data_IF_610514548767
#
_entry.id   IF_610514548767
#
_cell.length_a   1.000
_cell.length_b   1.000
_cell.length_c   1.000
_cell.angle_alpha   90.00
_cell.angle_beta   90.00
_cell.angle_gamma   90.00
#
_symmetry.space_group_name_H-M   'P 1'
#
loop_
_entity.id
_entity.type
_entity.pdbx_description
1 polymer ?
#
# COMPACT_ATOMS: atom_id res chain seq x y z
N UNK A 1 19.05 -14.32 -8.50
CA UNK A 1 17.24 -14.60 -8.79
C UNK A 1 17.03 -13.19 -8.85
N UNK A 2 16.03 -13.21 -9.50
CA UNK A 2 15.14 -11.73 -9.50
C UNK A 2 13.72 -12.10 -8.78
N UNK A 3 13.88 -10.88 -7.87
CA UNK A 3 12.44 -11.07 -7.06
C UNK A 3 11.13 -9.94 -7.96
N UNK A 4 11.09 -10.93 -8.65
CA UNK A 4 10.09 -10.24 -9.66
C UNK A 4 8.90 -10.18 -9.27
N UNK A 5 8.43 -10.92 -7.73
CA UNK A 5 6.88 -10.60 -7.31
C UNK A 5 7.17 -9.41 -6.27
N UNK A 6 8.37 -9.06 -5.62
CA UNK A 6 8.57 -8.32 -4.72
C UNK A 6 8.62 -6.97 -5.36
N UNK A 7 9.51 -7.22 -6.52
CA UNK A 7 9.24 -5.78 -7.69
C UNK A 7 7.50 -5.56 -7.83
N UNK A 8 7.01 -6.46 -7.94
CA UNK A 8 5.71 -5.58 -8.42
C UNK A 8 4.86 -5.38 -7.01
N UNK A 9 4.83 -6.77 -6.37
CA UNK A 9 4.14 -5.90 -4.77
C UNK A 9 4.38 -4.04 -4.53
N UNK A 10 6.13 -3.95 -4.46
CA UNK A 10 6.19 -2.48 -4.25
C UNK A 10 5.78 -1.51 -5.16
N UNK A 11 5.41 -1.60 -6.63
CA UNK A 11 5.20 -0.99 -7.44
C UNK A 11 3.63 -1.02 -7.32
N UNK A 12 2.89 -1.67 -6.96
CA UNK A 12 1.12 -1.64 -6.82
C UNK A 12 1.12 -1.40 -5.56
N UNK A 13 2.10 -1.35 -4.15
CA UNK A 13 1.83 -0.55 -3.59
C UNK A 13 2.15 1.04 -3.62
N UNK A 14 3.08 1.28 -4.20
CA UNK A 14 3.46 2.93 -4.96
C UNK A 14 2.22 3.56 -5.45
N UNK A 15 1.32 2.89 -6.28
CA UNK A 15 0.37 3.43 -7.14
C UNK A 15 -1.00 3.23 -6.01
N UNK A 16 -0.76 2.03 -4.99
CA UNK A 16 -2.02 2.61 -4.64
C UNK A 16 -2.05 3.50 -3.49
N UNK A 17 -0.79 3.97 -3.40
CA UNK A 17 -0.56 5.36 -2.39
C UNK A 17 -0.72 6.30 -3.07
N UNK A 18 -0.45 6.63 -4.75
CA UNK A 18 -0.65 7.48 -5.03
C UNK A 18 -1.93 8.17 -4.86
N UNK A 19 -2.96 6.45 -5.43
CA UNK A 19 -4.08 6.93 -5.80
C UNK A 19 -5.16 7.71 -4.34
N UNK A 20 -4.67 7.11 -3.11
CA UNK A 20 -5.13 7.37 -1.86
C UNK A 20 -4.73 9.21 -1.93
N UNK A 21 -3.12 9.27 -2.26
CA UNK A 21 -2.89 10.67 -2.16
C UNK A 21 -3.88 11.50 -3.09
N UNK A 22 -4.42 11.23 -3.88
CA UNK A 22 -5.58 11.81 -5.09
C UNK A 22 -6.93 12.20 -4.80
N UNK A 23 -6.93 11.16 -4.30
CA UNK A 23 -8.54 10.90 -2.98
C UNK A 23 -8.82 12.03 -2.19
N UNK A 24 -7.59 11.69 -1.42
CA UNK A 24 -7.62 12.79 -0.68
C UNK A 24 -7.80 14.15 -1.26
N UNK A 25 -6.84 14.92 -1.98
CA UNK A 25 -7.01 15.51 -2.55
C UNK A 25 -7.78 16.12 -3.05
N UNK A 26 -8.70 15.17 -3.18
CA UNK A 26 -10.04 15.45 -4.60
C UNK A 26 -11.36 15.57 -3.23
N UNK A 27 -10.90 15.10 -2.17
CA UNK A 27 -11.58 15.20 -0.86
C UNK A 27 -13.02 14.13 -1.03
N UNK A 28 -12.55 13.02 -1.84
CA UNK A 28 -12.96 11.69 -1.90
C UNK A 28 -12.67 10.98 -0.92
N UNK A 29 -13.34 10.77 0.35
CA UNK A 29 -13.41 10.54 1.29
C UNK A 29 -13.06 8.38 1.31
N UNK A 30 -14.45 8.48 0.55
CA UNK A 30 -15.04 6.75 0.09
C UNK A 30 -13.70 6.32 -0.75
N UNK A 31 -13.05 6.96 -1.81
CA UNK A 31 -11.75 6.51 -2.19
C UNK A 31 -10.46 6.59 -1.21
N UNK A 32 -10.81 7.57 -0.63
CA UNK A 32 -9.20 7.37 0.02
C UNK A 32 -9.11 6.29 1.28
N UNK A 33 -10.82 5.71 1.70
CA UNK A 33 -10.45 4.55 2.67
C UNK A 33 -9.97 3.25 1.86
N UNK A 34 -11.23 3.13 0.22
CA UNK A 34 -10.93 2.15 -0.29
C UNK A 34 -9.69 1.70 -0.64
N UNK A 35 -8.79 2.59 -1.19
CA UNK A 35 -7.39 3.03 -0.84
C UNK A 35 -6.59 2.52 0.34
N UNK A 36 -7.04 2.56 1.44
CA UNK A 36 -6.30 2.50 2.35
C UNK A 36 -6.37 1.17 2.82
N UNK A 37 -7.50 0.80 2.25
CA UNK A 37 -7.88 -0.94 2.66
C UNK A 37 -6.84 -1.77 1.78
N UNK A 38 -6.88 -1.26 0.74
CA UNK A 38 -5.55 -1.91 -0.23
C UNK A 38 -4.10 -2.14 -0.09
N UNK A 39 -3.91 -0.66 0.55
CA UNK A 39 -2.55 -0.34 0.81
C UNK A 39 -2.62 -1.44 1.99
N UNK A 40 -3.18 -1.69 3.15
CA UNK A 40 -3.24 -2.51 4.44
C UNK A 40 -2.99 -3.74 3.63
N UNK A 41 -3.30 -4.48 2.96
CA UNK A 41 -4.03 -5.86 2.10
C UNK A 41 -2.52 -6.01 1.69
N UNK A 42 -1.72 -4.95 0.92
CA UNK A 42 -0.59 -5.30 0.11
C UNK A 42 0.51 -5.39 1.20
N UNK A 43 0.47 -4.69 2.18
CA UNK A 43 1.51 -4.39 3.64
C UNK A 43 1.19 -6.16 4.17
N UNK A 44 -0.20 -6.65 4.62
CA UNK A 44 -0.13 -8.02 4.84
C UNK A 44 0.77 -8.86 3.84
N UNK A 45 0.26 -9.00 2.54
CA UNK A 45 0.94 -9.66 1.82
C UNK A 45 2.51 -9.84 2.38
N UNK A 46 3.37 -8.33 1.89
CA UNK A 46 4.36 -8.42 2.08
C UNK A 46 4.68 -8.68 3.69
N UNK A 47 4.52 -8.44 4.13
CA UNK A 47 5.13 -9.26 5.52
C UNK A 47 5.04 -10.45 5.65
N UNK A 48 4.01 -11.11 5.00
CA UNK A 48 3.79 -12.51 4.69
C UNK A 48 4.81 -13.56 4.23
N UNK A 49 5.43 -12.69 3.20
CA UNK A 49 6.13 -13.67 1.92
C UNK A 49 7.62 -12.66 2.50
N UNK A 50 7.79 -11.78 3.96
CA UNK A 50 8.88 -11.63 3.87
C UNK A 50 9.54 -10.25 3.20
N UNK A 51 8.91 -9.62 2.43
CA UNK A 51 9.24 -8.65 1.66
C UNK A 51 9.42 -7.22 2.29
N UNK A 52 10.21 -6.80 2.27
CA UNK A 52 10.32 -5.36 3.01
C UNK A 52 9.86 -4.28 1.84
N UNK A 53 9.14 -3.39 3.19
CA UNK A 53 8.59 -2.35 2.14
C UNK A 53 8.48 -1.10 3.35
N UNK A 54 8.52 -0.28 2.73
CA UNK A 54 8.43 1.56 3.32
C UNK A 54 6.87 1.48 3.95
N UNK A 55 6.75 1.89 5.29
CA UNK A 55 5.65 2.31 5.97
C UNK A 55 5.69 3.41 5.73
N UNK A 56 4.38 4.49 5.41
CA UNK A 56 4.50 5.73 5.84
C UNK A 56 3.07 5.91 6.75
N UNK A 57 3.12 7.24 7.17
CA UNK A 57 2.69 7.74 8.57
C UNK A 57 1.07 7.33 8.13
N UNK A 58 0.27 6.40 9.26
CA UNK A 58 -0.85 6.10 9.39
C UNK A 58 -1.29 4.98 8.70
N UNK A 59 -0.15 4.47 7.96
CA UNK A 59 -0.82 2.82 7.26
C UNK A 59 -0.52 1.85 8.12
N UNK A 60 0.06 1.80 9.10
CA UNK A 60 0.50 0.85 9.93
C UNK A 60 0.07 0.58 10.78
N UNK A 61 -0.50 -0.90 11.63
CA UNK A 61 -1.43 -1.02 12.10
C UNK A 61 -0.54 -2.01 13.25
N UNK A 62 0.02 -2.02 14.23
CA UNK A 62 0.38 -3.01 14.60
C UNK A 62 0.30 -3.60 14.80
N UNK A 63 0.32 -4.65 15.23
CA UNK A 63 0.05 -5.01 15.81
C UNK A 63 0.25 -5.43 16.21
#
# INVERSE_FOLDING_TARGET
>A
MSDVFGLELREQLAEARRQQAGARAAGDEDGAQAYAGRIAQLLRIAAHHGIEVEHTAGEQEED
#
